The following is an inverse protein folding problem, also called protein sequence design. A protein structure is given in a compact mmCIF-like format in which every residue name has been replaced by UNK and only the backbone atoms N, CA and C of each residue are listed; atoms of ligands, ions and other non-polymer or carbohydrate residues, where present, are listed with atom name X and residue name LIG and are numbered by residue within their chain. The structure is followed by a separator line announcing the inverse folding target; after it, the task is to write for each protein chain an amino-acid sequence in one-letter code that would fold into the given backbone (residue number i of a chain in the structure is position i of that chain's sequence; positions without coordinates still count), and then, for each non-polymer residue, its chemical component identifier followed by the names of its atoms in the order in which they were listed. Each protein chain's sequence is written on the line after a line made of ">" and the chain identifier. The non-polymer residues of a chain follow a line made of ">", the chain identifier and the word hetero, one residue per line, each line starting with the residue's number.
data_IF_667034200284
#
_entry.id   IF_667034200284
#
_cell.length_a   1.000
_cell.length_b   1.000
_cell.length_c   1.000
_cell.angle_alpha   90.00
_cell.angle_beta   90.00
_cell.angle_gamma   90.00
#
_symmetry.space_group_name_H-M   'P 1'
#
loop_
_entity.id
_entity.type
_entity.pdbx_description
1 polymer ?
#
# COMPACT_ATOMS: atom_id res chain seq x y z
N UNK A 1 12.02 -13.01 -48.52
CA UNK A 1 10.86 -13.50 -47.87
C UNK A 1 10.92 -12.01 -46.70
N UNK A 2 9.91 -11.35 -46.39
CA UNK A 2 9.95 -10.40 -45.28
C UNK A 2 10.26 -10.98 -43.93
N UNK A 3 10.59 -10.30 -43.16
CA UNK A 3 11.17 -10.58 -41.92
C UNK A 3 10.03 -9.95 -40.99
N UNK A 4 9.36 -11.07 -39.91
CA UNK A 4 8.55 -10.56 -38.76
C UNK A 4 9.20 -10.61 -37.55
N UNK A 5 8.93 -9.53 -36.65
CA UNK A 5 9.41 -9.15 -35.62
C UNK A 5 8.24 -9.42 -34.67
N UNK A 6 8.70 -9.96 -33.77
CA UNK A 6 7.13 -10.63 -32.96
C UNK A 6 7.90 -10.26 -31.68
N UNK A 7 7.44 -9.15 -30.64
CA UNK A 7 7.68 -8.74 -29.65
C UNK A 7 7.15 -9.51 -28.46
N UNK A 8 7.30 -9.91 -28.00
CA UNK A 8 7.30 -11.24 -26.53
C UNK A 8 7.35 -10.30 -25.50
N UNK A 9 5.75 -9.78 -25.09
CA UNK A 9 6.01 -9.17 -23.50
C UNK A 9 6.07 -9.65 -22.54
N UNK A 10 6.42 -9.73 -21.24
CA UNK A 10 6.08 -10.44 -19.94
C UNK A 10 4.69 -9.84 -19.71
N UNK A 11 3.61 -11.37 -19.54
CA UNK A 11 2.69 -10.82 -18.63
C UNK A 11 2.47 -10.33 -17.70
N UNK A 12 1.61 -9.43 -16.99
CA UNK A 12 1.77 -9.00 -16.33
C UNK A 12 1.23 -9.99 -15.00
N UNK A 13 2.15 -9.63 -13.72
CA UNK A 13 1.70 -10.90 -13.04
C UNK A 13 0.23 -10.99 -12.32
N UNK A 14 -0.29 -11.55 -11.57
CA UNK A 14 -1.58 -11.40 -11.07
C UNK A 14 -1.15 -10.85 -9.71
N UNK A 15 -1.49 -9.97 -9.21
CA UNK A 15 -1.51 -9.58 -8.20
C UNK A 15 -2.16 -10.33 -7.07
N UNK A 16 -1.60 -10.92 -6.43
CA UNK A 16 -1.78 -12.10 -5.22
C UNK A 16 -2.15 -10.85 -3.90
N UNK A 17 -4.21 -11.39 -4.32
CA UNK A 17 -4.53 -10.78 -2.89
C UNK A 17 -4.43 -11.40 -1.84
N UNK A 18 -4.26 -11.51 -1.20
CA UNK A 18 -3.88 -12.06 0.27
C UNK A 18 -5.31 -12.26 0.69
N UNK A 19 -6.15 -13.11 0.97
CA UNK A 19 -7.14 -13.03 1.85
C UNK A 19 -7.26 -12.70 3.31
N UNK A 20 -6.49 -12.06 3.99
CA UNK A 20 -6.42 -11.89 5.27
C UNK A 20 -6.13 -10.06 5.12
N UNK A 21 -6.26 -9.73 3.88
CA UNK A 21 -5.69 -8.22 3.76
C UNK A 21 -6.44 -7.46 4.33
N UNK A 22 -6.46 -6.92 5.47
CA UNK A 22 -7.42 -5.61 6.32
C UNK A 22 -6.92 -4.49 5.13
N UNK A 23 -8.44 -3.67 4.48
CA UNK A 23 -8.34 -2.62 3.57
C UNK A 23 -9.10 -1.80 4.06
N UNK A 24 -8.38 -0.53 4.58
CA UNK A 24 -8.50 0.54 5.75
C UNK A 24 -9.77 1.26 4.36
N UNK A 25 -11.00 1.33 5.44
CA UNK A 25 -11.81 1.81 5.00
C UNK A 25 -12.17 3.24 4.81
N UNK A 26 -11.54 4.01 5.51
CA UNK A 26 -11.00 5.51 5.79
C UNK A 26 -9.54 5.89 5.70
N UNK A 27 -9.52 7.24 5.15
CA UNK A 27 -8.04 7.54 5.25
C UNK A 27 -6.92 7.43 6.64
N UNK A 28 -5.85 7.28 6.28
CA UNK A 28 -4.92 7.37 7.49
C UNK A 28 -4.83 8.34 8.17
N UNK A 29 -5.22 9.43 7.98
CA UNK A 29 -5.10 10.90 8.14
C UNK A 29 -6.55 11.37 9.28
N UNK A 30 -7.66 10.51 8.63
CA UNK A 30 -8.97 10.88 8.92
C UNK A 30 -8.65 10.11 10.52
N UNK A 31 -8.68 8.47 10.04
CA UNK A 31 -8.00 7.67 11.81
C UNK A 31 -7.28 8.33 12.94
N UNK A 32 -5.99 8.93 12.40
CA UNK A 32 -5.42 9.70 13.06
C UNK A 32 -5.97 11.25 13.79
N UNK A 33 -6.77 11.53 12.86
CA UNK A 33 -7.03 12.85 13.27
C UNK A 33 -7.57 13.22 15.19
N UNK A 34 -7.83 12.29 15.67
CA UNK A 34 -8.13 12.29 17.31
C UNK A 34 -7.24 11.34 18.32
N UNK A 35 -6.03 10.89 17.26
CA UNK A 35 -4.78 10.22 17.89
C UNK A 35 -4.29 11.51 19.23
N UNK A 36 -4.03 11.20 20.41
CA UNK A 36 -3.12 12.21 20.95
C UNK A 36 -2.01 12.40 20.48
N UNK A 37 -0.87 13.48 20.21
CA UNK A 37 0.46 13.32 20.34
C UNK A 37 0.80 13.00 21.49
N UNK A 38 1.35 11.47 21.94
CA UNK A 38 1.97 10.79 22.53
C UNK A 38 3.02 10.80 22.43
N UNK A 39 3.61 11.40 21.70
CA UNK A 39 4.75 11.44 21.03
C UNK A 39 5.45 12.77 21.22
N UNK A 40 4.92 13.31 22.47
CA UNK A 40 5.17 14.56 22.58
C UNK A 40 5.65 14.91 24.36
N UNK A 41 6.08 15.98 24.28
CA UNK A 41 6.59 16.10 26.36
C UNK A 41 5.38 15.63 27.33
N UNK A 42 4.27 14.77 26.66
CA UNK A 42 3.70 14.29 28.05
C UNK A 42 4.09 12.79 28.57
N UNK A 43 5.20 12.23 27.25
CA UNK A 43 5.58 11.14 27.44
C UNK A 43 6.29 10.80 28.61
N UNK A 44 5.99 10.48 30.05
CA UNK A 44 6.73 10.29 31.25
C UNK A 44 8.13 9.45 30.64
N UNK A 45 8.24 9.00 29.36
CA UNK A 45 9.41 7.83 29.09
C UNK A 45 10.35 9.08 28.14
N UNK A 46 10.25 10.31 27.52
CA UNK A 46 10.77 10.80 27.18
C UNK A 46 12.23 11.38 27.83
#
# INVERSE_FOLDING_TARGET
>A
MPAVIVEITRKPEPIVEDPEAVVLVANLEELLKGSLPGCGDDNPYN
#
